data_IF_651143431309
#
_entry.id   IF_651143431309
#
_cell.length_a   1.000
_cell.length_b   1.000
_cell.length_c   1.000
_cell.angle_alpha   90.00
_cell.angle_beta   90.00
_cell.angle_gamma   90.00
#
_symmetry.space_group_name_H-M   'P 1'
#
loop_
_entity.id
_entity.type
_entity.pdbx_description
1 polymer ?
#
# COMPACT_ATOMS: atom_id res chain seq x y z
N UNK A 1 -7.81 -11.92 -4.26
CA UNK A 1 -9.03 -11.73 -4.95
C UNK A 1 -9.57 -12.89 -4.79
N UNK A 2 -10.72 -13.00 -3.85
CA UNK A 2 -11.57 -14.27 -3.74
C UNK A 2 -11.37 -15.37 -5.23
N UNK A 3 -11.56 -16.36 -5.31
CA UNK A 3 -12.01 -17.28 -6.22
C UNK A 3 -13.45 -18.21 -5.61
N UNK A 4 -14.12 -18.66 -6.78
CA UNK A 4 -15.17 -19.92 -6.46
C UNK A 4 -14.78 -20.81 -6.69
N UNK A 5 -13.98 -21.58 -5.55
CA UNK A 5 -13.50 -23.41 -5.79
C UNK A 5 -14.61 -24.11 -6.45
N UNK A 6 -13.81 -24.66 -7.41
CA UNK A 6 -14.72 -25.35 -8.59
C UNK A 6 -13.26 -26.53 -9.29
N UNK A 7 -12.86 -26.92 -9.66
CA UNK A 7 -12.21 -28.36 -10.28
C UNK A 7 -12.78 -28.63 -11.79
N UNK A 8 -12.22 -28.08 -12.78
CA UNK A 8 -12.49 -28.45 -13.99
C UNK A 8 -11.55 -29.06 -14.80
N UNK A 9 -11.68 -30.29 -15.80
CA UNK A 9 -10.64 -30.75 -16.60
C UNK A 9 -10.42 -29.81 -17.62
N UNK A 10 -9.15 -29.99 -18.03
CA UNK A 10 -8.52 -29.11 -19.55
C UNK A 10 -8.66 -30.47 -20.47
N UNK A 11 -9.93 -30.99 -21.13
CA UNK A 11 -9.24 -32.25 -22.05
C UNK A 11 -8.41 -31.94 -23.18
N UNK A 12 -7.99 -30.60 -23.55
CA UNK A 12 -7.09 -30.90 -24.41
C UNK A 12 -5.41 -30.74 -23.88
N UNK A 13 -5.78 -30.22 -22.95
CA UNK A 13 -4.40 -30.90 -21.64
C UNK A 13 -3.96 -31.87 -21.00
N UNK A 14 -4.98 -32.27 -21.06
CA UNK A 14 -4.99 -33.38 -19.75
C UNK A 14 -4.81 -32.53 -18.53
N UNK A 15 -4.85 -31.62 -18.10
CA UNK A 15 -4.48 -31.21 -16.65
C UNK A 15 -5.77 -30.71 -16.03
N UNK A 16 -5.59 -30.41 -14.59
CA UNK A 16 -6.76 -30.18 -14.02
C UNK A 16 -6.82 -28.62 -13.70
N UNK A 17 -7.64 -28.13 -13.66
CA UNK A 17 -7.81 -26.52 -13.61
C UNK A 17 -8.66 -26.43 -11.95
N UNK A 18 -8.45 -25.07 -11.42
CA UNK A 18 -8.88 -24.97 -9.65
C UNK A 18 -8.33 -25.69 -8.81
N UNK A 19 -6.99 -26.19 -9.13
CA UNK A 19 -6.04 -26.09 -7.73
C UNK A 19 -4.60 -25.02 -7.63
N UNK A 20 -4.72 -25.31 -6.16
CA UNK A 20 -3.07 -24.02 -6.06
C UNK A 20 -2.04 -24.52 -6.88
N UNK A 21 -1.74 -23.33 -7.37
CA UNK A 21 -0.46 -23.49 -8.25
C UNK A 21 0.00 -21.92 -8.71
N UNK A 22 1.66 -21.76 -7.85
CA UNK A 22 2.58 -20.86 -7.59
C UNK A 22 3.40 -20.74 -8.89
N UNK A 23 3.26 -21.56 -10.14
CA UNK A 23 4.17 -22.00 -11.17
C UNK A 23 5.59 -22.81 -10.95
N UNK A 24 5.86 -23.17 -9.58
CA UNK A 24 7.05 -24.15 -9.99
C UNK A 24 7.31 -24.84 -10.05
N UNK A 25 8.49 -25.21 -10.69
CA UNK A 25 8.16 -26.71 -11.83
C UNK A 25 9.05 -27.93 -10.84
N UNK A 26 9.74 -27.15 -9.76
CA UNK A 26 10.07 -28.54 -8.67
C UNK A 26 8.94 -28.40 -7.92
N UNK A 27 7.60 -27.67 -7.72
CA UNK A 27 6.59 -28.27 -6.70
C UNK A 27 5.51 -29.27 -7.22
N UNK A 28 5.48 -29.07 -8.68
CA UNK A 28 4.95 -29.50 -9.47
C UNK A 28 4.79 -30.95 -9.25
N UNK A 29 5.64 -31.88 -8.32
CA UNK A 29 5.89 -33.05 -7.67
C UNK A 29 4.84 -33.13 -6.16
N UNK A 30 4.66 -31.88 -5.86
CA UNK A 30 3.70 -32.05 -4.70
C UNK A 30 2.59 -31.28 -5.21
N UNK A 31 2.23 -32.26 -6.10
CA UNK A 31 0.56 -31.52 -6.19
C UNK A 31 -0.30 -31.16 -4.92
N UNK A 32 -0.49 -30.17 -4.55
CA UNK A 32 -1.53 -29.13 -3.67
C UNK A 32 -2.91 -29.70 -4.13
N UNK A 33 -3.24 -30.80 -3.49
CA UNK A 33 -4.60 -31.45 -3.84
C UNK A 33 -5.66 -30.20 -3.14
N UNK A 34 -5.68 -29.09 -2.71
CA UNK A 34 -6.40 -28.44 -2.24
C UNK A 34 -6.80 -27.39 -3.26
N UNK A 35 -8.31 -27.12 -3.41
CA UNK A 35 -8.69 -26.18 -4.38
C UNK A 35 -8.72 -24.83 -4.03
N UNK A 36 -8.02 -24.20 -5.43
CA UNK A 36 -7.68 -22.98 -5.13
C UNK A 36 -9.35 -21.87 -4.94
N UNK A 37 -8.91 -20.92 -3.58
CA UNK A 37 -10.18 -19.99 -3.56
C UNK A 37 -9.45 -18.51 -3.19
N UNK A 38 -8.25 -18.49 -3.62
CA UNK A 38 -7.82 -17.24 -3.49
C UNK A 38 -6.79 -16.36 -4.98
N UNK A 39 -7.03 -16.08 -5.77
CA UNK A 39 -6.40 -15.40 -6.56
C UNK A 39 -5.30 -14.54 -6.42
N UNK A 40 -4.00 -14.63 -6.44
CA UNK A 40 -2.52 -13.65 -6.14
C UNK A 40 -2.42 -13.48 -8.21
N UNK A 41 -2.92 -11.79 -8.00
CA UNK A 41 -2.20 -11.02 -9.07
C UNK A 41 -1.27 -9.88 -8.77
N UNK A 42 0.26 -9.99 -9.60
CA UNK A 42 1.17 -8.99 -9.76
C UNK A 42 0.75 -8.25 -10.75
N UNK A 43 0.33 -7.08 -10.75
CA UNK A 43 0.13 -5.83 -11.56
C UNK A 43 1.46 -4.79 -11.75
N UNK A 44 1.87 -4.89 -12.50
CA UNK A 44 3.24 -3.38 -13.36
C UNK A 44 2.10 -2.60 -14.02
N UNK A 45 2.88 -1.16 -13.57
CA UNK A 45 2.04 -0.30 -13.39
C UNK A 45 3.29 0.81 -13.56
N UNK A 46 3.45 1.95 -14.58
CA UNK A 46 4.29 2.67 -15.51
C UNK A 46 4.01 4.14 -14.93
N UNK A 47 5.12 4.33 -14.35
CA UNK A 47 5.32 5.79 -13.34
C UNK A 47 4.74 7.27 -14.69
N UNK A 48 5.68 6.48 -15.77
CA UNK A 48 5.78 7.96 -16.74
C UNK A 48 4.46 7.74 -17.48
N UNK A 49 4.16 6.53 -18.08
CA UNK A 49 3.24 6.16 -19.73
C UNK A 49 1.56 5.60 -18.40
N UNK A 50 0.84 6.20 -18.89
CA UNK A 50 -0.47 5.54 -18.33
C UNK A 50 -1.26 4.19 -19.04
N UNK A 51 0.14 3.09 -18.54
CA UNK A 51 0.08 2.22 -18.72
C UNK A 51 0.05 0.84 -17.68
N UNK A 52 -0.95 0.08 -17.59
CA UNK A 52 -1.29 -0.87 -16.67
C UNK A 52 -1.30 -2.37 -17.14
N UNK A 53 -0.54 -3.19 -16.98
CA UNK A 53 -0.37 -4.61 -17.10
C UNK A 53 -0.59 -5.69 -16.39
N UNK A 54 -1.23 -7.01 -16.08
CA UNK A 54 -1.20 -8.02 -15.29
C UNK A 54 -0.10 -8.82 -15.75
N UNK A 55 0.95 -8.77 -14.91
CA UNK A 55 2.45 -9.84 -15.27
C UNK A 55 2.38 -11.14 -14.92
N UNK A 56 1.44 -11.61 -13.41
CA UNK A 56 1.55 -12.95 -12.91
C UNK A 56 0.26 -12.94 -12.20
N UNK A 57 -0.35 -14.06 -12.32
CA UNK A 57 -1.50 -14.72 -11.67
C UNK A 57 -1.54 -15.92 -11.18
N UNK A 58 -1.71 -16.00 -10.34
CA UNK A 58 -1.34 -17.29 -9.08
C UNK A 58 -2.92 -17.82 -8.26
N UNK A 59 -3.32 -18.94 -8.13
CA UNK A 59 -4.50 -19.68 -7.41
C UNK A 59 -3.55 -19.99 -6.48
N UNK A 60 -4.34 -19.87 -5.43
CA UNK A 60 -3.67 -20.13 -3.94
C UNK A 60 -5.00 -20.63 -3.01
N UNK A 61 -4.79 -21.65 -2.15
CA UNK A 61 -5.71 -21.99 -0.98
C UNK A 61 -5.60 -21.44 0.03
N UNK A 62 -6.45 -20.51 0.04
CA UNK A 62 -6.01 -19.22 1.33
C UNK A 62 -5.27 -18.15 0.56
N UNK A 63 -4.64 -17.01 1.51
CA UNK A 63 -4.18 -15.98 1.05
C UNK A 63 -2.53 -16.40 1.53
N UNK A 64 -1.95 -16.05 0.46
CA UNK A 64 -0.37 -16.47 0.04
C UNK A 64 0.37 -16.38 1.37
N UNK A 65 1.11 -17.36 2.06
CA UNK A 65 2.18 -16.91 2.83
C UNK A 65 3.31 -15.78 2.66
N UNK A 66 3.61 -15.19 3.76
CA UNK A 66 4.32 -13.92 3.76
C UNK A 66 6.17 -14.42 3.21
N UNK A 67 6.62 -15.87 3.30
CA UNK A 67 7.55 -15.89 2.54
C UNK A 67 7.67 -16.16 1.29
N UNK A 68 6.34 -17.08 0.79
CA UNK A 68 6.51 -17.43 -0.53
C UNK A 68 6.24 -16.04 -0.93
N UNK A 69 5.59 -15.38 -1.16
CA UNK A 69 5.15 -13.89 -1.14
C UNK A 69 6.47 -13.16 -1.74
N UNK A 70 7.45 -13.20 -0.60
CA UNK A 70 8.76 -12.74 -0.82
C UNK A 70 9.35 -13.28 -1.96
N UNK A 71 9.26 -14.72 -2.59
CA UNK A 71 9.98 -15.10 -3.17
C UNK A 71 9.60 -15.03 -4.71
N UNK A 72 7.86 -14.73 -4.79
CA UNK A 72 7.29 -14.41 -5.65
C UNK A 72 7.43 -12.89 -6.34
N UNK A 73 7.65 -12.38 -5.69
CA UNK A 73 8.04 -10.79 -5.32
C UNK A 73 9.53 -10.55 -6.14
N UNK A 74 10.34 -11.38 -5.77
CA UNK A 74 11.87 -11.20 -6.31
C UNK A 74 11.74 -11.92 -7.62
N UNK A 75 11.27 -13.04 -8.24
CA UNK A 75 11.15 -13.61 -9.25
C UNK A 75 10.75 -12.70 -10.09
N UNK A 76 9.00 -11.46 -9.39
CA UNK A 76 8.77 -10.80 -10.68
C UNK A 76 9.64 -9.88 -10.57
N UNK A 77 10.30 -8.87 -9.82
CA UNK A 77 11.80 -7.88 -10.11
C UNK A 77 12.12 -8.50 -11.30
N UNK A 78 13.22 -9.71 -11.07
CA UNK A 78 14.27 -10.36 -12.02
C UNK A 78 13.89 -10.45 -13.57
N UNK A 79 12.35 -10.88 -13.36
CA UNK A 79 11.89 -11.28 -14.84
C UNK A 79 11.54 -9.77 -15.43
N UNK A 80 11.24 -8.88 -14.71
CA UNK A 80 10.55 -7.26 -15.24
C UNK A 80 11.82 -6.75 -16.37
N UNK A 81 13.06 -6.87 -14.83
CA UNK A 81 14.53 -5.74 -15.15
C UNK A 81 14.62 -6.55 -16.20
N UNK A 82 15.06 -8.05 -16.15
CA UNK A 82 15.63 -8.50 -17.58
C UNK A 82 14.66 -8.37 -18.93
N UNK A 83 13.63 -7.89 -18.89
CA UNK A 83 13.03 -7.43 -20.02
C UNK A 83 12.76 -6.09 -20.02
N UNK A 84 13.91 -5.35 -19.57
CA UNK A 84 14.32 -3.72 -20.10
C UNK A 84 13.03 -2.56 -19.19
N UNK A 85 12.10 -3.09 -17.88
CA UNK A 85 11.70 -2.38 -16.95
C UNK A 85 12.00 -2.23 -16.18
N UNK A 86 12.88 -0.89 -15.64
CA UNK A 86 12.90 -0.71 -14.25
C UNK A 86 12.06 -0.52 -13.18
N UNK A 87 12.26 -1.33 -12.32
CA UNK A 87 11.31 -1.75 -11.31
C UNK A 87 11.54 -0.37 -9.71
N UNK A 88 10.96 -0.17 -9.79
CA UNK A 88 11.67 1.61 -8.42
C UNK A 88 10.42 1.59 -7.08
N UNK A 89 9.60 0.46 -7.17
CA UNK A 89 9.28 0.52 -6.03
C UNK A 89 7.78 -0.50 -5.91
N UNK A 90 7.05 -1.05 -4.99
CA UNK A 90 6.04 -2.16 -4.87
C UNK A 90 5.07 -1.87 -3.93
N UNK A 91 4.07 -2.06 -4.57
CA UNK A 91 2.67 -1.30 -3.88
C UNK A 91 1.94 -2.77 -2.99
N UNK A 92 1.54 -2.59 -1.99
CA UNK A 92 0.64 -3.63 -1.45
C UNK A 92 -0.49 -3.28 -0.49
N UNK A 93 -1.54 -3.96 -0.07
CA UNK A 93 -1.90 -3.77 1.17
C UNK A 93 -1.20 -3.93 2.57
N UNK A 94 -2.23 -3.24 3.22
CA UNK A 94 -1.91 -3.34 4.95
C UNK A 94 -1.94 -4.92 5.40
N UNK A 95 -2.48 -5.69 4.77
CA UNK A 95 -2.62 -7.31 5.09
C UNK A 95 -1.20 -7.78 6.24
N UNK A 96 -1.73 -8.27 6.90
CA UNK A 96 -0.78 -9.43 7.95
C UNK A 96 0.41 -10.10 6.84
N UNK A 97 0.42 -11.08 5.76
CA UNK A 97 1.09 -11.73 4.70
C UNK A 97 2.09 -10.45 3.85
N UNK A 98 1.42 -9.44 3.97
CA UNK A 98 2.51 -8.25 2.90
C UNK A 98 3.28 -7.73 4.08
N UNK A 99 2.93 -7.48 5.40
CA UNK A 99 3.71 -7.18 6.57
C UNK A 99 4.62 -8.25 6.65
N UNK A 100 4.61 -9.06 6.69
CA UNK A 100 5.68 -10.91 6.41
C UNK A 100 6.30 -10.79 5.92
N UNK A 101 6.13 -10.06 4.28
CA UNK A 101 6.93 -10.63 2.89
C UNK A 101 7.80 -8.89 3.39
N UNK A 102 7.19 -7.76 3.73
CA UNK A 102 8.20 -7.04 3.95
C UNK A 102 9.49 -7.32 5.30
N UNK A 103 9.19 -7.86 6.37
CA UNK A 103 10.17 -7.72 7.01
C UNK A 103 11.06 -9.17 7.05
N UNK A 104 10.65 -10.04 5.42
CA UNK A 104 11.49 -10.73 4.96
C UNK A 104 12.07 -10.48 3.95
N UNK A 105 12.40 -9.33 3.68
CA UNK A 105 12.72 -8.91 2.30
C UNK A 105 13.75 -7.44 3.13
N UNK A 106 13.55 -7.64 5.05
CA UNK A 106 14.34 -6.48 5.26
C UNK A 106 13.88 -5.24 5.52
N UNK A 107 12.67 -4.77 5.12
CA UNK A 107 12.00 -3.49 5.20
C UNK A 107 11.30 -3.43 6.81
N UNK A 108 11.50 -2.92 7.41
CA UNK A 108 11.37 -2.30 8.83
C UNK A 108 10.86 -1.06 9.26
N UNK A 109 9.68 -0.69 9.86
CA UNK A 109 9.21 0.67 10.36
C UNK A 109 10.24 1.14 11.22
N UNK A 110 11.06 0.20 12.31
CA UNK A 110 11.80 0.54 13.63
C UNK A 110 12.68 1.83 13.75
N UNK A 111 12.29 2.62 14.71
CA UNK A 111 12.97 3.80 14.74
C UNK A 111 14.32 3.54 14.69
N UNK A 112 15.41 2.15 15.09
CA UNK A 112 17.13 1.87 14.90
C UNK A 112 17.26 1.44 13.85
N UNK A 113 16.20 0.41 13.09
CA UNK A 113 16.39 0.22 12.07
C UNK A 113 15.28 0.56 11.27
N UNK A 114 15.28 1.33 11.15
CA UNK A 114 14.10 2.45 10.01
C UNK A 114 14.91 1.60 8.19
N UNK A 115 14.22 1.25 7.92
CA UNK A 115 14.13 0.61 5.97
C UNK A 115 13.12 0.76 5.16
N UNK A 116 12.84 1.27 4.28
CA UNK A 116 12.03 1.42 3.78
C UNK A 116 12.25 1.38 1.86
N UNK A 117 13.65 0.38 2.08
CA UNK A 117 13.62 -0.01 0.29
C UNK A 117 14.33 -1.50 0.44
N UNK A 118 14.38 -2.08 -0.53
CA UNK A 118 15.16 -3.11 -0.64
C UNK A 118 16.12 -2.82 -2.13
N UNK A 119 17.38 -3.54 -1.82
CA UNK A 119 18.27 -3.37 -2.63
C UNK A 119 17.78 -4.24 -4.05
N UNK A 120 17.88 -3.99 -5.26
CA UNK A 120 17.34 -4.59 -6.44
C UNK A 120 17.58 -5.59 -6.77
N UNK A 121 17.21 -6.81 -6.59
CA UNK A 121 17.93 -8.32 -7.03
C UNK A 121 18.45 -8.22 -8.50
N UNK A 122 18.04 -7.43 -9.40
CA UNK A 122 18.89 -7.28 -10.48
C UNK A 122 20.19 -6.64 -10.62
N UNK A 123 20.03 -5.40 -9.91
CA UNK A 123 21.05 -4.37 -9.93
C UNK A 123 21.21 -3.76 -8.59
N UNK A 124 22.47 -4.14 -7.47
CA UNK A 124 22.28 -3.71 -5.99
C UNK A 124 22.87 -2.14 -6.11
N UNK A 125 23.07 -1.84 -7.49
CA UNK A 125 23.12 -0.22 -7.00
C UNK A 125 22.13 0.80 -6.75
N UNK A 126 20.62 -0.06 -7.41
CA UNK A 126 19.31 0.72 -7.32
C UNK A 126 18.48 -0.21 -6.19
N UNK A 127 17.44 1.11 -5.84
CA UNK A 127 17.02 0.76 -4.80
C UNK A 127 15.14 0.46 -5.05
N UNK A 128 14.52 -0.52 -4.35
CA UNK A 128 12.93 -0.97 -4.96
C UNK A 128 12.18 -0.03 -3.15
N UNK A 129 11.94 0.87 -3.78
CA UNK A 129 10.86 1.49 -2.53
C UNK A 129 10.04 0.99 -1.98
N UNK A 130 9.28 0.67 -0.66
CA UNK A 130 8.14 -0.57 -0.91
C UNK A 130 7.15 0.94 -0.25
N UNK A 131 5.62 0.74 -0.82
CA UNK A 131 4.51 1.81 -0.63
C UNK A 131 3.36 0.68 -0.30
N UNK A 132 3.00 1.34 1.32
CA UNK A 132 1.41 0.22 1.65
C UNK A 132 0.27 1.46 1.08
N UNK A 133 -0.46 0.71 0.20
CA UNK A 133 -1.21 1.46 -0.54
C UNK A 133 -2.12 2.71 0.26
N UNK A 134 -1.78 4.07 0.02
CA UNK A 134 -2.53 5.06 0.48
C UNK A 134 -3.96 5.01 1.15
N UNK A 135 -4.81 5.33 -0.13
CA UNK A 135 -5.88 5.08 0.55
C UNK A 135 -6.54 4.39 1.31
N UNK A 136 -6.17 2.67 1.10
CA UNK A 136 -6.17 2.50 2.63
C UNK A 136 -5.93 2.81 3.47
N UNK A 137 -4.62 2.88 3.54
CA UNK A 137 -3.92 3.87 4.92
C UNK A 137 -5.13 4.62 5.72
N UNK A 138 -5.06 5.32 4.20
CA UNK A 138 -6.60 6.76 5.24
C UNK A 138 -7.76 6.36 5.75
N UNK A 139 -8.01 5.14 5.21
CA UNK A 139 -9.33 4.61 5.31
C UNK A 139 -9.43 4.03 6.40
N UNK A 140 -8.66 3.38 6.79
CA UNK A 140 -7.65 2.57 8.28
C UNK A 140 -8.18 3.96 9.75
N UNK A 141 -7.06 4.66 9.00
CA UNK A 141 -7.31 6.01 10.15
C UNK A 141 -8.58 6.64 10.12
N UNK A 142 -9.02 6.69 8.90
CA UNK A 142 -10.67 7.41 9.23
C UNK A 142 -11.16 5.73 9.84
N UNK A 143 -11.59 4.88 9.41
CA UNK A 143 -12.49 3.29 10.06
C UNK A 143 -11.92 3.77 11.77
N UNK A 144 -10.82 3.98 12.15
CA UNK A 144 -10.50 3.79 13.39
C UNK A 144 -10.68 4.93 14.59
N UNK A 145 -11.03 6.35 13.29
CA UNK A 145 -11.73 7.14 14.31
C UNK A 145 -12.78 7.34 14.69
N UNK A 146 -13.64 6.92 13.50
CA UNK A 146 -15.08 6.64 13.63
C UNK A 146 -15.76 5.97 14.80
N UNK A 147 -14.86 4.43 14.81
CA UNK A 147 -15.13 3.55 15.92
C UNK A 147 -14.77 3.72 17.09
N UNK A 148 -13.19 4.27 17.79
CA UNK A 148 -12.80 4.85 18.60
C UNK A 148 -13.06 6.68 18.75
N UNK A 149 -13.97 7.13 18.02
CA UNK A 149 -14.86 8.42 18.08
C UNK A 149 -13.70 9.38 19.03
N UNK A 150 -12.32 9.06 18.88
CA UNK A 150 -11.30 10.05 19.53
C UNK A 150 -10.14 9.64 18.81
N UNK A 151 -8.99 10.59 18.66
CA UNK A 151 -7.69 10.36 18.58
C UNK A 151 -6.59 11.08 19.35
N UNK A 152 -6.09 10.86 20.10
CA UNK A 152 -5.38 12.12 21.58
C UNK A 152 -4.20 11.71 20.42
N UNK A 153 -3.58 12.76 20.04
CA UNK A 153 -1.98 13.05 19.56
C UNK A 153 -1.46 13.51 20.59
N UNK A 154 -1.74 14.54 21.89
CA UNK A 154 -0.52 14.79 22.53
C UNK A 154 -1.53 14.99 23.90
N UNK A 155 -1.44 14.62 25.45
CA UNK A 155 -2.15 15.11 26.69
C UNK A 155 -2.38 16.09 27.05
N UNK A 156 -1.44 17.39 26.60
CA UNK A 156 -1.89 18.58 26.68
C UNK A 156 -2.78 19.47 25.57
N UNK A 157 -3.41 18.53 24.85
CA UNK A 157 -3.90 18.65 23.58
C UNK A 157 -5.55 18.11 23.52
N UNK A 158 -6.51 19.04 23.15
CA UNK A 158 -7.29 18.37 23.29
C UNK A 158 -7.78 16.82 22.13
N UNK A 159 -8.66 16.29 22.70
CA UNK A 159 -8.56 14.64 21.74
C UNK A 159 -9.37 15.36 20.42
N UNK A 160 -9.02 14.40 19.43
CA UNK A 160 -10.03 14.78 18.02
C UNK A 160 -10.71 13.94 18.20
N UNK A 161 -12.07 14.55 18.14
CA UNK A 161 -12.94 13.81 17.96
C UNK A 161 -13.91 14.06 16.86
N UNK A 162 -14.44 12.78 16.54
CA UNK A 162 -15.02 12.40 14.88
C UNK A 162 -16.52 13.67 15.06
N UNK A 163 -17.07 14.08 16.44
CA UNK A 163 -17.99 15.17 16.29
C UNK A 163 -17.70 16.62 16.30
N UNK A 164 -16.56 16.78 15.71
CA UNK A 164 -15.56 17.89 15.76
C UNK A 164 -16.10 17.87 14.23
N UNK A 165 -15.24 17.10 13.41
CA UNK A 165 -15.86 17.15 11.90
C UNK A 165 -17.18 17.10 11.47
N UNK A 166 -17.79 16.09 12.13
CA UNK A 166 -19.20 16.40 11.99
C UNK A 166 -20.13 17.74 12.36
N UNK A 167 -19.36 18.28 13.13
CA UNK A 167 -19.43 19.89 13.46
C UNK A 167 -19.40 21.03 12.72
N UNK A 168 -17.73 20.86 12.16
CA UNK A 168 -17.22 21.64 10.74
C UNK A 168 -18.16 21.68 9.70
N UNK A 169 -18.14 20.25 9.30
CA UNK A 169 -19.36 20.56 8.00
C UNK A 169 -20.82 21.01 8.23
N UNK A 170 -21.59 20.91 9.34
CA UNK A 170 -22.63 21.42 9.50
C UNK A 170 -23.04 23.16 9.66
N UNK A 171 -21.36 23.61 9.97
CA UNK A 171 -21.19 25.06 10.45
C UNK A 171 -20.80 25.66 9.03
N UNK A 172 -19.78 24.86 7.82
CA UNK A 172 -19.65 24.98 6.55
C UNK A 172 -21.04 25.00 5.57
N UNK A 173 -21.74 23.70 5.85
CA UNK A 173 -22.93 23.66 4.83
C UNK A 173 -23.84 24.83 5.65
N UNK A 174 -23.79 25.62 6.29
CA UNK A 174 -24.64 27.30 6.65
C UNK A 174 -23.88 28.50 5.80
N UNK A 175 -22.67 28.53 6.22
CA UNK A 175 -22.06 29.90 6.10
C UNK A 175 -21.63 30.33 4.45
N UNK A 176 -22.14 31.22 4.05
CA UNK A 176 -21.99 32.14 2.54
C UNK A 176 -19.81 32.21 2.52
N UNK A 177 -19.36 31.84 3.81
CA UNK A 177 -17.53 32.30 3.30
C UNK A 177 -17.28 30.71 4.36
N UNK A 178 -16.76 29.88 2.90
CA UNK A 178 -16.32 28.53 3.56
C UNK A 178 -14.96 28.66 4.02
N UNK A 179 -14.31 28.42 4.86
CA UNK A 179 -13.02 28.52 5.77
C UNK A 179 -12.28 26.78 4.74
N UNK A 180 -13.05 26.33 4.84
CA UNK A 180 -12.66 24.73 3.68
C UNK A 180 -13.56 24.33 2.63
N UNK A 181 -12.93 25.56 1.82
CA UNK A 181 -14.53 25.18 0.11
C UNK A 181 -14.37 24.21 -0.33
N UNK A 182 -13.27 23.13 -0.06
CA UNK A 182 -12.80 22.20 -0.70
C UNK A 182 -13.80 20.88 -0.18
N UNK A 183 -14.28 20.96 1.34
CA UNK A 183 -14.81 20.28 1.82
C UNK A 183 -16.56 20.11 1.33
N UNK A 184 -16.74 18.99 0.60
CA UNK A 184 -17.71 17.97 -0.03
C UNK A 184 -18.44 17.30 0.98
N UNK A 185 -19.78 17.01 0.56
CA UNK A 185 -20.43 15.45 1.23
C UNK A 185 -19.04 14.34 0.56
N UNK A 186 -18.48 14.64 -0.69
CA UNK A 186 -17.40 13.96 -1.06
C UNK A 186 -16.58 13.65 0.19
N UNK A 187 -16.36 14.66 0.87
CA UNK A 187 -15.31 14.20 1.76
C UNK A 187 -15.67 12.90 2.87
N UNK A 188 -16.70 13.05 2.54
CA UNK A 188 -17.63 11.85 3.40
C UNK A 188 -18.11 10.38 1.77
N UNK A 189 -18.15 11.04 0.65
CA UNK A 189 -18.04 9.96 -0.18
C UNK A 189 -17.06 10.57 -1.67
N UNK A 190 -16.49 8.65 -2.02
CA UNK A 190 -14.97 9.20 -2.75
C UNK A 190 -15.07 9.94 -4.03
N UNK A 191 -13.85 10.87 -4.13
CA UNK A 191 -12.72 10.25 -5.42
C UNK A 191 -11.92 11.10 -5.91
N UNK A 192 -10.90 10.19 -6.25
CA UNK A 192 -9.03 10.53 -6.66
C UNK A 192 -8.73 11.13 -7.60
N UNK A 193 -8.21 12.39 -7.41
CA UNK A 193 -6.77 13.11 -8.49
C UNK A 193 -6.65 14.40 -7.85
N UNK A 194 -5.20 13.84 -7.27
CA UNK A 194 -4.38 14.98 -6.87
C UNK A 194 -3.21 15.69 -7.94
N UNK A 195 -3.13 16.35 -8.52
CA UNK A 195 -1.73 16.59 -9.24
C UNK A 195 -0.65 17.79 -8.14
N UNK A 196 0.72 17.49 -7.60
CA UNK A 196 1.74 18.52 -6.41
C UNK A 196 2.39 18.52 -7.44
N UNK A 197 2.79 20.19 -7.20
CA UNK A 197 4.25 20.86 -7.29
C UNK A 197 5.53 20.35 -6.17
N UNK A 198 6.31 19.51 -6.57
CA UNK A 198 7.43 18.65 -5.49
C UNK A 198 7.57 19.76 -4.43
N UNK A 199 8.27 20.94 -4.44
CA UNK A 199 9.01 21.72 -3.23
C UNK A 199 7.80 21.77 -2.05
N UNK A 200 6.74 21.81 -2.09
CA UNK A 200 5.77 22.56 -1.28
C UNK A 200 5.46 20.85 -0.52
N UNK A 201 5.26 20.04 -1.78
CA UNK A 201 4.94 18.35 -0.92
C UNK A 201 5.61 17.57 -0.48
N UNK A 202 7.71 17.96 -0.25
CA UNK A 202 8.42 17.12 0.45
C UNK A 202 7.97 17.97 1.75
N UNK A 203 8.27 19.45 1.93
CA UNK A 203 7.68 19.51 3.18
C UNK A 203 7.00 19.62 3.81
N UNK A 204 6.25 19.42 3.52
CA UNK A 204 4.49 18.63 4.17
C UNK A 204 4.55 17.64 4.44
N UNK A 205 4.98 16.53 3.75
CA UNK A 205 5.66 15.02 3.90
C UNK A 205 6.72 14.92 5.22
N UNK A 206 7.36 15.75 4.75
CA UNK A 206 8.52 15.70 6.33
C UNK A 206 8.15 16.05 7.80
N UNK A 207 6.81 17.04 7.80
CA UNK A 207 6.10 17.86 8.72
C UNK A 207 5.53 16.29 9.24
N UNK A 208 4.84 15.74 8.10
CA UNK A 208 3.74 14.80 8.22
C UNK A 208 4.24 13.68 9.60
N UNK A 209 6.27 13.12 8.88
CA UNK A 209 6.81 12.33 9.51
C UNK A 209 7.01 12.60 10.72
N UNK A 210 7.40 13.65 10.71
CA UNK A 210 8.19 14.35 12.04
C UNK A 210 6.64 14.30 13.40
N UNK A 211 5.60 15.02 12.82
CA UNK A 211 4.53 14.80 13.87
C UNK A 211 4.43 13.31 14.16
N UNK A 212 4.31 12.33 13.03
CA UNK A 212 4.10 11.21 13.47
C UNK A 212 5.14 10.19 14.54
N UNK A 213 6.59 11.08 14.47
CA UNK A 213 7.25 10.62 15.32
C UNK A 213 7.33 10.74 16.34
N UNK A 214 6.64 12.40 16.91
CA UNK A 214 6.41 13.09 17.89
C UNK A 214 5.30 12.16 18.77
N UNK A 215 4.23 11.85 17.95
CA UNK A 215 3.16 10.87 18.37
C UNK A 215 3.38 9.33 18.74
N UNK A 216 4.40 9.19 18.34
CA UNK A 216 4.68 7.32 18.85
C UNK A 216 6.10 7.46 19.95
N UNK A 217 6.65 9.45 20.01
CA UNK A 217 7.27 9.03 20.88
C UNK A 217 6.77 9.54 22.80
N UNK A 218 5.05 10.19 22.37
CA UNK A 218 4.16 10.36 22.96
C UNK A 218 3.41 8.88 23.93
N UNK A 219 3.61 7.62 22.93
CA UNK A 219 3.33 6.47 22.85
C UNK A 219 4.23 5.60 24.04
N UNK A 220 5.54 5.96 23.84
CA UNK A 220 6.50 4.87 24.36
C UNK A 220 7.06 5.59 25.65
N UNK A 221 6.53 7.03 26.15
CA UNK A 221 6.72 8.11 26.96
C UNK A 221 5.65 7.42 27.97
N UNK A 222 4.49 6.92 27.71
CA UNK A 222 3.14 6.42 28.36
C UNK A 222 2.31 7.84 28.48
N UNK A 223 2.61 8.31 27.62
CA UNK A 223 1.36 9.68 27.78
C UNK A 223 0.63 9.65 27.21
N UNK A 224 0.14 8.59 25.70
CA UNK A 224 -0.86 8.45 25.48
C UNK A 224 -1.08 7.07 25.30
N UNK A 225 -2.45 6.46 25.41
CA UNK A 225 -2.41 4.85 25.71
C UNK A 225 -2.56 4.20 23.95
N UNK A 226 -2.64 3.02 24.00
CA UNK A 226 -2.24 2.06 22.80
C UNK A 226 -3.75 2.12 21.96
N UNK A 227 -4.73 2.36 23.08
CA UNK A 227 -6.05 2.81 22.21
C UNK A 227 -6.57 3.88 21.58
N UNK A 228 -5.07 4.69 22.12
CA UNK A 228 -5.30 6.06 21.28
C UNK A 228 -4.76 6.50 20.29
N UNK A 229 -4.13 5.29 19.93
CA UNK A 229 -2.85 5.15 18.68
C UNK A 229 -3.36 4.27 17.48
N UNK A 230 -2.84 4.29 16.37
CA UNK A 230 -3.30 3.74 15.20
C UNK A 230 -2.38 2.21 15.52
N UNK A 231 -3.29 1.16 14.71
CA UNK A 231 -2.63 0.33 14.93
C UNK A 231 -1.20 0.05 14.31
N UNK A 232 -0.07 -1.19 15.14
CA UNK A 232 0.97 -0.97 14.58
C UNK A 232 0.93 -0.96 13.08
N UNK A 233 0.49 -1.89 12.62
CA UNK A 233 0.64 -2.71 11.11
C UNK A 233 -0.03 -1.05 10.52
N UNK A 234 -0.69 -0.37 10.62
CA UNK A 234 -1.54 1.10 9.95
C UNK A 234 -0.60 2.28 10.21
N UNK A 235 0.11 2.34 11.43
CA UNK A 235 1.32 3.12 11.76
C UNK A 235 2.63 2.94 10.84
N UNK A 236 3.21 1.74 10.84
CA UNK A 236 4.78 1.31 10.44
C UNK A 236 3.90 1.70 9.03
N UNK A 237 2.95 0.75 8.23
CA UNK A 237 2.71 1.00 6.45
C UNK A 237 2.55 2.72 6.59
N UNK A 238 1.95 3.67 7.13
CA UNK A 238 2.00 5.25 7.24
C UNK A 238 3.48 5.57 6.51
N UNK A 239 4.43 5.21 7.93
CA UNK A 239 5.49 5.86 8.04
C UNK A 239 6.87 5.23 6.88
N UNK A 240 6.57 4.08 6.62
CA UNK A 240 7.03 3.52 5.52
C UNK A 240 6.60 4.05 4.18
N UNK A 241 5.36 4.55 3.77
CA UNK A 241 5.17 5.12 2.65
C UNK A 241 5.45 6.46 2.51
N UNK A 242 5.03 7.07 3.63
CA UNK A 242 5.34 8.76 3.52
C UNK A 242 7.32 8.45 2.88
N UNK A 243 7.66 7.97 3.62
CA UNK A 243 9.63 8.03 3.39
C UNK A 243 9.90 7.73 2.27
N UNK A 244 9.31 6.69 1.85
CA UNK A 244 9.35 5.89 0.31
C UNK A 244 9.00 6.87 -0.66
N UNK A 245 7.64 7.77 -0.01
CA UNK A 245 7.43 8.64 -0.98
C UNK A 245 8.06 9.80 -1.37
N UNK A 246 9.31 10.42 -0.08
CA UNK A 246 9.91 11.42 -0.14
C UNK A 246 11.12 10.86 -1.01
N UNK A 247 11.43 10.25 -0.75
CA UNK A 247 12.97 9.15 -1.23
C UNK A 247 12.89 8.71 -2.56
N UNK A 248 11.65 7.94 -2.94
CA UNK A 248 11.34 8.07 -4.55
C UNK A 248 11.40 9.51 -5.39
N UNK A 249 10.37 10.03 -4.57
CA UNK A 249 10.19 11.49 -5.51
C UNK A 249 11.96 12.38 -5.60
N UNK A 250 11.84 12.22 -4.40
CA UNK A 250 13.90 12.97 -4.77
C UNK A 250 14.78 11.90 -5.83
N UNK A 251 14.92 10.84 -5.94
CA UNK A 251 15.62 9.67 -7.04
C UNK A 251 14.72 10.11 -8.14
N UNK A 252 13.57 10.06 -8.17
CA UNK A 252 13.21 10.18 -9.85
C UNK A 252 13.28 11.64 -10.39
N UNK A 253 13.70 12.92 -9.25
CA UNK A 253 13.56 14.04 -10.04
C UNK A 253 15.38 14.67 -9.78
N UNK A 254 15.37 14.34 -9.16
CA UNK A 254 17.42 14.71 -9.05
C UNK A 254 18.34 13.56 -9.85
N UNK A 255 18.08 12.14 -9.71
CA UNK A 255 18.72 11.01 -10.06
C UNK A 255 18.40 11.13 -11.68
N UNK A 256 17.03 10.75 -11.83
CA UNK A 256 16.43 10.42 -13.32
C UNK A 256 15.85 11.66 -14.12
N UNK A 257 16.06 12.64 -13.09
CA UNK A 257 15.90 14.38 -14.17
C UNK A 257 14.40 14.53 -14.44
N UNK A 258 13.37 13.49 -13.41
CA UNK A 258 11.80 13.93 -13.81
C UNK A 258 11.21 15.51 -13.56
N UNK A 259 11.18 16.42 -14.35
CA UNK A 259 10.39 17.29 -14.48
C UNK A 259 9.55 17.47 -13.00
N UNK A 260 8.54 16.28 -13.14
CA UNK A 260 7.27 16.01 -12.21
C UNK A 260 7.13 14.29 -12.01
N UNK A 261 6.52 14.34 -10.76
CA UNK A 261 6.04 13.14 -10.47
C UNK A 261 4.53 12.66 -9.75
N UNK A 262 4.06 11.88 -10.46
CA UNK A 262 2.76 11.40 -10.35
C UNK A 262 2.39 10.48 -9.52
N UNK A 263 2.45 11.24 -8.04
CA UNK A 263 2.47 10.32 -6.53
C UNK A 263 1.08 9.08 -6.83
N UNK A 264 0.08 9.80 -7.61
CA UNK A 264 -0.99 8.87 -7.76
C UNK A 264 -1.36 7.62 -8.05
N UNK A 265 0.05 7.29 -8.63
CA UNK A 265 0.53 6.00 -9.15
C UNK A 265 0.90 5.04 -8.54
N UNK A 266 1.56 5.45 -7.26
CA UNK A 266 2.09 4.63 -5.79
C UNK A 266 1.03 4.13 -5.12
N UNK A 267 -0.22 3.73 -6.15
CA UNK A 267 -1.16 2.91 -5.10
C UNK A 267 -1.82 1.51 -5.82
N UNK A 268 -2.68 0.70 -5.02
CA UNK A 268 -3.07 -0.32 -6.21
C UNK A 268 -4.20 0.01 -6.99
N UNK A 269 -4.80 0.99 -7.16
CA UNK A 269 -6.11 1.25 -7.74
C UNK A 269 -6.34 1.10 -9.04
N UNK A 270 -5.10 0.32 -9.94
CA UNK A 270 -5.50 -0.30 -11.20
C UNK A 270 -6.22 -1.71 -10.85
N UNK A 271 -5.43 -2.25 -9.97
CA UNK A 271 -5.36 -3.97 -9.56
C UNK A 271 -7.06 -3.80 -8.96
N UNK A 272 -7.19 -3.36 -8.28
CA UNK A 272 -8.82 -3.24 -7.70
C UNK A 272 -9.65 -2.59 -8.99
N UNK A 273 -9.33 -2.20 -9.84
CA UNK A 273 -10.29 -1.61 -10.96
C UNK A 273 -10.24 -2.92 -12.33
N UNK A 274 -9.25 -3.64 -12.37
CA UNK A 274 -8.77 -4.97 -12.65
C UNK A 274 -9.75 -5.70 -12.29
N UNK A 275 -9.81 -6.50 -11.06
CA UNK A 275 -10.52 -7.03 -10.27
C UNK A 275 -11.92 -6.91 -10.58
N UNK A 276 -12.36 -5.15 -10.25
CA UNK A 276 -14.02 -4.86 -11.14
C UNK A 276 -13.67 -5.54 -12.28
N UNK A 277 -13.04 -5.65 -13.48
CA UNK A 277 -13.19 -5.85 -14.73
C UNK A 277 -13.63 -7.36 -14.57
N UNK A 278 -13.00 -8.21 -13.73
CA UNK A 278 -12.94 -9.51 -14.03
C UNK A 278 -14.61 -10.38 -13.21
N UNK A 279 -15.17 -9.23 -12.31
CA UNK A 279 -16.04 -9.85 -11.68
C UNK A 279 -17.12 -9.90 -12.35
N UNK A 280 -17.76 -8.69 -13.69
CA UNK A 280 -18.78 -8.77 -14.50
C UNK A 280 -18.33 -9.89 -15.62
#
# INVERSE_FOLDING_TARGET
MFLRESLSVNSRSLTYIGLEDFGNEELVRKNSSLKANHGLVFMWSSLTENMVQPIAVFASAGPVKGIELSKLVVKAILLMEDAGAHVVGITCDGASTNRTMWNSLGVSAKKQDFKNYIENPFDTSRKVYMFSDAPHLLKNIRNRLFQNKTLTVDPSKFSIKWEQYLNIFKTEGCSLTKVCPKLTKNHFELNNLAKMKVKYAAQILHQAIEWLNNWELNLIRGLIKEKDFLTRSTYDGLKITLQSTIDLVNYLINDCGSAYVLTAKFNQDSLEKFFGILNY
#
